data_IF_994649516313
#
_entry.id   IF_994649516313
#
_cell.length_a   1.000
_cell.length_b   1.000
_cell.length_c   1.000
_cell.angle_alpha   90.00
_cell.angle_beta   90.00
_cell.angle_gamma   90.00
#
_symmetry.space_group_name_H-M   'P 1'
#
loop_
_entity.id
_entity.type
_entity.pdbx_description
1 polymer ?
#
# COMPACT_ATOMS: atom_id res chain seq x y z
N UNK A 1 -29.52 3.56 16.18
CA UNK A 1 -28.46 4.65 15.77
C UNK A 1 -28.32 5.88 16.49
N UNK A 2 -27.19 6.31 16.68
CA UNK A 2 -26.39 7.18 17.64
C UNK A 2 -26.39 8.01 16.78
N UNK A 3 -27.32 9.66 16.75
CA UNK A 3 -27.29 10.44 15.54
C UNK A 3 -26.86 11.93 16.22
N UNK A 4 -25.52 11.96 15.63
CA UNK A 4 -25.61 13.67 16.68
C UNK A 4 -25.79 14.52 15.79
N UNK A 5 -26.49 15.20 15.65
CA UNK A 5 -26.73 16.45 14.88
C UNK A 5 -25.86 17.47 14.19
N UNK A 6 -25.38 17.95 13.31
CA UNK A 6 -24.99 19.48 13.37
C UNK A 6 -25.21 20.34 14.13
N UNK A 7 -26.76 20.47 14.34
CA UNK A 7 -27.16 21.66 15.06
C UNK A 7 -27.11 21.63 16.60
N UNK A 8 -26.35 20.34 17.41
CA UNK A 8 -25.99 20.04 18.59
C UNK A 8 -24.53 20.95 19.06
N UNK A 9 -25.19 21.60 20.27
CA UNK A 9 -24.59 22.37 20.83
C UNK A 9 -23.12 22.03 21.94
N UNK A 10 -23.49 20.61 22.24
CA UNK A 10 -21.98 20.10 23.27
C UNK A 10 -21.25 19.98 22.75
N UNK A 11 -19.89 20.07 23.50
CA UNK A 11 -18.59 19.90 23.20
C UNK A 11 -18.23 18.33 23.62
N UNK A 12 -19.35 17.62 24.28
CA UNK A 12 -18.83 16.52 24.38
C UNK A 12 -20.12 15.38 24.46
N UNK A 13 -20.41 14.11 24.23
CA UNK A 13 -21.40 13.71 24.44
C UNK A 13 -21.56 12.92 25.70
N UNK A 14 -21.61 13.57 26.92
CA UNK A 14 -21.85 13.08 28.20
C UNK A 14 -23.26 12.94 28.32
N UNK A 15 -23.46 11.52 29.22
CA UNK A 15 -24.86 10.92 29.04
C UNK A 15 -24.82 9.39 28.29
N UNK A 16 -23.89 9.16 27.71
CA UNK A 16 -23.68 7.93 27.27
C UNK A 16 -22.52 7.07 26.91
N UNK A 17 -22.01 7.68 28.92
CA UNK A 17 -20.84 6.72 29.27
C UNK A 17 -20.81 5.33 29.45
N UNK A 18 -22.67 5.07 29.55
CA UNK A 18 -22.45 3.76 29.59
C UNK A 18 -23.23 2.61 28.68
N UNK A 19 -22.81 3.57 27.22
CA UNK A 19 -23.61 2.49 26.21
C UNK A 19 -22.91 1.82 25.39
N UNK A 20 -23.07 0.80 25.75
CA UNK A 20 -22.47 -0.84 25.42
C UNK A 20 -22.41 -1.15 23.70
N UNK A 21 -23.60 -0.42 23.09
CA UNK A 21 -23.93 -1.20 21.65
C UNK A 21 -24.98 -0.25 21.11
N UNK A 22 -24.42 -0.34 19.68
CA UNK A 22 -25.01 1.12 19.03
C UNK A 22 -25.57 0.65 17.59
N UNK A 23 -26.55 0.56 17.14
CA UNK A 23 -26.83 0.09 15.72
C UNK A 23 -26.26 0.56 14.92
N UNK A 24 -25.66 2.09 14.96
CA UNK A 24 -24.78 2.97 13.94
C UNK A 24 -24.73 3.73 14.90
N UNK A 25 -23.17 4.33 15.15
CA UNK A 25 -22.89 5.67 15.21
C UNK A 25 -22.28 6.89 14.18
N UNK A 26 -23.48 8.07 13.89
CA UNK A 26 -22.67 9.01 13.17
C UNK A 26 -23.19 10.45 13.66
N UNK A 27 -22.22 11.14 13.45
CA UNK A 27 -21.43 12.71 13.44
C UNK A 27 -21.41 12.82 12.49
N UNK A 28 -22.86 13.46 11.88
CA UNK A 28 -22.55 14.27 10.31
C UNK A 28 -22.88 15.34 10.36
N UNK A 29 -21.40 15.97 9.74
CA UNK A 29 -21.75 17.31 9.36
C UNK A 29 -22.83 16.92 7.85
N UNK A 30 -23.36 18.44 7.72
CA UNK A 30 -24.06 18.34 6.16
C UNK A 30 -22.93 18.22 5.24
N UNK A 31 -22.48 17.24 4.56
CA UNK A 31 -21.90 17.17 3.57
C UNK A 31 -22.71 18.31 2.11
N UNK A 32 -22.73 19.85 2.12
CA UNK A 32 -23.26 20.18 1.13
C UNK A 32 -22.14 20.33 0.05
N UNK A 33 -23.26 20.88 -0.76
CA UNK A 33 -21.38 20.95 -2.30
C UNK A 33 -20.82 22.12 -2.07
N UNK A 34 -21.03 23.25 -0.91
CA UNK A 34 -20.20 24.48 -0.60
C UNK A 34 -19.68 24.50 0.83
N UNK A 35 -19.06 23.23 1.21
CA UNK A 35 -17.79 22.97 1.73
C UNK A 35 -18.53 23.70 3.54
N UNK A 36 -19.44 23.81 3.83
CA UNK A 36 -19.99 23.66 5.44
C UNK A 36 -20.08 22.29 6.00
N UNK A 37 -19.12 22.43 6.88
CA UNK A 37 -18.90 20.85 7.28
C UNK A 37 -19.51 20.64 9.08
N UNK A 38 -19.91 19.59 9.36
CA UNK A 38 -19.83 18.70 10.63
C UNK A 38 -20.27 19.45 11.91
N UNK A 39 -20.33 19.32 12.98
CA UNK A 39 -20.56 19.47 14.36
C UNK A 39 -19.67 20.72 14.65
N UNK A 40 -19.62 21.79 14.62
CA UNK A 40 -18.66 22.84 15.09
C UNK A 40 -18.04 23.12 16.72
N UNK A 41 -18.90 22.13 17.84
CA UNK A 41 -19.03 22.44 18.90
C UNK A 41 -18.25 21.20 19.54
N UNK A 42 -18.43 19.89 18.95
CA UNK A 42 -18.06 18.57 19.15
C UNK A 42 -16.53 18.73 19.38
N UNK A 43 -16.06 18.18 20.35
CA UNK A 43 -14.60 18.50 20.85
C UNK A 43 -14.39 16.81 21.09
N UNK A 44 -15.06 16.18 21.85
CA UNK A 44 -14.43 14.90 22.62
C UNK A 44 -15.81 14.01 22.37
N UNK A 45 -15.20 12.80 22.09
CA UNK A 45 -15.83 11.52 21.91
C UNK A 45 -15.57 10.86 22.62
N UNK A 46 -15.98 10.43 23.83
CA UNK A 46 -15.77 9.18 25.15
C UNK A 46 -16.51 8.18 25.31
N UNK A 47 -16.78 7.12 24.87
CA UNK A 47 -17.63 5.75 24.92
C UNK A 47 -17.25 4.60 25.75
N UNK A 48 -16.82 4.72 27.04
CA UNK A 48 -15.82 4.02 27.59
C UNK A 48 -16.44 2.56 27.86
N UNK A 49 -17.31 2.19 27.50
CA UNK A 49 -18.54 0.82 27.39
C UNK A 49 -18.71 0.63 26.15
N UNK A 50 -18.70 1.27 25.00
CA UNK A 50 -19.18 0.93 23.77
C UNK A 50 -18.15 -0.08 23.39
N UNK A 51 -18.74 -1.30 23.32
CA UNK A 51 -18.40 -2.35 22.91
C UNK A 51 -18.19 -3.00 21.34
N UNK A 52 -19.45 -2.30 20.71
CA UNK A 52 -20.30 -3.15 19.45
C UNK A 52 -21.22 -1.59 18.25
N UNK A 53 -20.51 -1.57 17.43
CA UNK A 53 -21.55 -0.43 16.27
C UNK A 53 -21.97 -1.74 15.45
N UNK A 54 -23.16 -2.33 15.39
CA UNK A 54 -23.61 -3.37 14.47
C UNK A 54 -23.55 -2.48 13.06
N UNK A 55 -23.50 -1.25 12.37
CA UNK A 55 -23.64 -0.81 10.89
C UNK A 55 -22.34 0.06 11.06
N UNK A 56 -22.43 1.53 10.74
CA UNK A 56 -21.38 2.18 10.44
C UNK A 56 -20.73 3.04 11.96
N UNK A 57 -19.94 3.44 11.22
CA UNK A 57 -18.99 4.47 12.33
C UNK A 57 -18.40 5.28 12.06
N UNK A 58 -19.06 6.26 11.60
CA UNK A 58 -19.41 7.89 10.58
C UNK A 58 -19.18 9.02 11.80
N UNK A 59 -18.00 9.31 11.28
CA UNK A 59 -17.45 10.77 12.09
C UNK A 59 -17.05 11.85 11.02
N UNK A 60 -17.33 12.91 10.88
CA UNK A 60 -16.98 14.36 10.38
C UNK A 60 -17.47 15.29 11.03
N UNK A 61 -16.71 15.93 11.86
CA UNK A 61 -16.86 16.75 12.14
C UNK A 61 -15.06 17.86 12.21
N UNK A 62 -14.89 19.08 11.74
CA UNK A 62 -13.94 20.22 12.29
C UNK A 62 -13.36 20.26 13.62
N UNK A 63 -14.30 20.09 14.53
CA UNK A 63 -13.91 20.58 15.73
C UNK A 63 -13.24 19.07 16.60
N UNK A 64 -13.82 18.04 16.05
CA UNK A 64 -13.20 16.98 16.83
C UNK A 64 -11.77 17.07 17.06
N UNK A 65 -11.28 16.45 18.70
CA UNK A 65 -10.06 16.77 18.63
C UNK A 65 -9.67 15.30 19.47
N UNK A 66 -10.79 14.54 20.05
CA UNK A 66 -10.38 13.12 20.72
C UNK A 66 -11.94 11.86 20.54
N UNK A 67 -11.12 10.71 20.30
CA UNK A 67 -12.15 10.00 19.79
C UNK A 67 -11.39 8.74 20.60
N UNK A 68 -12.10 8.48 22.08
CA UNK A 68 -11.37 7.37 22.81
C UNK A 68 -12.79 6.64 22.96
N UNK A 69 -12.51 5.01 22.26
CA UNK A 69 -13.49 4.34 22.53
C UNK A 69 -12.55 2.81 22.55
N UNK A 70 -12.01 2.71 24.09
CA UNK A 70 -11.34 1.63 24.51
C UNK A 70 -11.74 0.37 24.64
N UNK A 71 -12.99 -0.16 24.47
CA UNK A 71 -13.40 -1.09 24.41
C UNK A 71 -14.49 -1.63 22.89
N UNK A 72 -14.21 -1.01 22.01
CA UNK A 72 -14.86 -1.58 21.14
C UNK A 72 -14.20 -2.17 20.57
N UNK A 73 -14.78 -3.31 20.44
CA UNK A 73 -14.40 -4.64 20.01
C UNK A 73 -14.66 -4.97 18.49
N UNK A 74 -16.12 -4.50 17.72
CA UNK A 74 -16.68 -4.53 16.85
C UNK A 74 -17.50 -3.07 15.75
N UNK A 75 -16.74 -3.10 14.20
CA UNK A 75 -18.07 -2.31 13.73
C UNK A 75 -18.17 -3.12 12.41
N UNK A 76 -19.54 -3.18 12.62
CA UNK A 76 -20.50 -4.53 11.59
C UNK A 76 -20.70 -3.59 10.35
N UNK A 77 -20.41 -2.46 9.78
CA UNK A 77 -20.25 -1.68 8.93
C UNK A 77 -19.23 -0.95 8.49
N UNK A 78 -18.89 0.71 8.04
CA UNK A 78 -17.27 1.24 7.71
C UNK A 78 -17.00 2.12 8.87
N UNK A 79 -15.70 2.09 9.07
CA UNK A 79 -15.34 2.94 9.83
C UNK A 79 -14.83 4.42 9.13
N UNK A 80 -15.31 5.27 9.13
CA UNK A 80 -14.81 6.70 8.45
C UNK A 80 -15.28 7.76 9.37
N UNK A 81 -13.65 8.36 9.11
CA UNK A 81 -13.57 9.91 9.05
C UNK A 81 -13.10 10.80 8.03
N UNK A 82 -13.73 11.90 8.35
CA UNK A 82 -13.68 12.26 7.02
C UNK A 82 -13.08 13.71 7.88
N UNK A 83 -12.35 14.56 7.37
CA UNK A 83 -11.86 16.13 7.59
C UNK A 83 -11.85 16.22 8.76
N UNK A 84 -11.27 15.38 9.95
CA UNK A 84 -11.07 15.78 11.29
C UNK A 84 -9.38 15.91 11.74
N UNK A 85 -9.21 16.41 12.56
CA UNK A 85 -7.92 17.05 13.17
C UNK A 85 -7.85 16.28 14.42
N UNK A 86 -7.38 15.04 14.26
CA UNK A 86 -7.27 13.47 15.70
C UNK A 86 -6.26 14.04 16.73
N UNK A 87 -5.78 14.98 18.05
CA UNK A 87 -4.40 14.71 18.67
C UNK A 87 -4.62 13.01 18.75
N UNK A 88 -5.48 12.01 19.04
CA UNK A 88 -5.68 10.68 19.60
C UNK A 88 -6.56 9.86 18.91
N UNK A 89 -6.30 9.07 18.44
CA UNK A 89 -6.70 8.28 17.87
C UNK A 89 -6.88 6.72 18.06
N UNK A 90 -7.51 5.61 19.11
CA UNK A 90 -7.41 4.72 19.46
C UNK A 90 -8.17 3.33 19.56
N UNK A 91 -7.77 3.09 18.78
CA UNK A 91 -9.05 1.41 19.01
C UNK A 91 -7.98 -0.09 19.48
N UNK A 92 -7.70 0.18 20.60
CA UNK A 92 -7.23 -1.28 21.22
C UNK A 92 -7.69 -2.42 21.05
N UNK A 93 -8.98 -2.72 21.29
CA UNK A 93 -9.54 -3.73 21.34
C UNK A 93 -10.39 -3.90 20.18
N UNK A 94 -10.07 -3.64 19.26
CA UNK A 94 -11.31 -3.37 17.96
C UNK A 94 -10.38 -4.67 17.08
N UNK A 95 -11.15 -5.78 16.73
CA UNK A 95 -10.70 -7.03 16.45
C UNK A 95 -11.45 -7.01 14.59
N UNK A 96 -12.53 -6.57 14.45
CA UNK A 96 -13.71 -6.79 13.40
C UNK A 96 -14.17 -5.47 12.95
N UNK A 97 -13.75 -4.96 11.60
CA UNK A 97 -14.93 -4.04 10.73
C UNK A 97 -15.10 -4.85 9.64
N UNK A 98 -16.43 -4.59 9.32
CA UNK A 98 -17.51 -5.63 8.61
C UNK A 98 -17.35 -5.16 6.88
N UNK A 99 -16.76 -3.84 6.51
CA UNK A 99 -16.70 -3.31 5.67
C UNK A 99 -15.27 -2.60 5.29
N UNK A 100 -15.22 -1.32 5.64
CA UNK A 100 -14.16 -0.24 5.21
C UNK A 100 -13.73 0.45 6.53
N UNK A 101 -12.00 0.54 6.10
CA UNK A 101 -11.97 1.84 7.26
C UNK A 101 -11.20 2.94 6.07
N UNK A 102 -12.02 4.15 6.32
CA UNK A 102 -11.90 4.67 5.50
C UNK A 102 -11.26 6.71 6.00
N UNK A 103 -9.90 6.82 5.87
CA UNK A 103 -9.84 8.13 6.53
C UNK A 103 -9.38 8.92 5.16
N UNK A 104 -10.01 9.85 5.06
CA UNK A 104 -9.65 11.41 4.17
C UNK A 104 -9.47 12.40 4.56
N UNK A 105 -8.71 13.07 4.63
CA UNK A 105 -8.47 14.61 4.82
C UNK A 105 -9.28 15.46 3.66
N UNK A 106 -8.53 16.39 3.75
CA UNK A 106 -9.04 17.31 2.56
C UNK A 106 -7.47 17.49 1.65
N UNK A 107 -8.33 17.67 -0.21
CA UNK A 107 -6.77 17.51 -0.84
C UNK A 107 -5.81 18.19 -1.18
N UNK A 108 -6.51 19.77 -0.19
CA UNK A 108 -4.94 20.39 -0.03
C UNK A 108 -3.71 19.91 1.16
N UNK A 109 -4.23 18.87 1.85
CA UNK A 109 -2.94 18.22 2.78
C UNK A 109 -3.05 19.12 3.89
N UNK A 110 -4.10 19.83 4.15
CA UNK A 110 -3.62 20.73 5.72
C UNK A 110 -4.34 19.65 7.08
N UNK A 111 -4.86 18.82 6.62
CA UNK A 111 -5.34 18.35 7.73
C UNK A 111 -4.30 17.45 8.48
N UNK A 112 -4.55 17.57 9.66
CA UNK A 112 -3.59 16.86 10.60
C UNK A 112 -4.42 15.68 11.59
N UNK A 113 -3.24 14.33 11.44
CA UNK A 113 -3.95 13.54 11.90
C UNK A 113 -3.07 12.94 13.31
N UNK A 114 -3.19 11.92 14.34
CA UNK A 114 -2.59 11.12 15.03
C UNK A 114 -0.84 11.01 14.42
N UNK A 115 0.34 10.96 14.80
CA UNK A 115 1.32 10.57 14.70
C UNK A 115 1.72 8.98 14.17
N UNK A 116 0.41 8.02 15.21
CA UNK A 116 0.69 6.65 14.61
C UNK A 116 -1.12 6.16 14.55
N UNK A 117 -1.41 5.63 13.44
CA UNK A 117 -1.91 4.89 13.10
C UNK A 117 -2.59 3.43 13.31
N UNK A 118 -2.76 3.03 14.72
CA UNK A 118 -2.52 1.66 15.01
C UNK A 118 -3.59 0.96 15.34
N UNK A 119 -3.77 -0.39 14.95
CA UNK A 119 -4.89 -1.14 14.89
C UNK A 119 -4.66 -2.92 15.18
N UNK A 120 -3.73 -2.41 16.58
CA UNK A 120 -3.10 -3.37 17.42
C UNK A 120 -3.71 -5.05 17.27
N UNK A 121 -4.99 -4.46 17.56
CA UNK A 121 -5.58 -6.16 18.25
C UNK A 121 -6.72 -6.54 16.27
N UNK A 122 -6.80 -5.73 15.10
CA UNK A 122 -7.20 -5.47 14.41
C UNK A 122 -6.86 -7.05 13.13
N UNK A 123 -8.36 -8.41 13.27
CA UNK A 123 -7.90 -9.55 12.66
C UNK A 123 -8.44 -9.31 10.81
N UNK A 124 -9.92 -8.98 11.21
CA UNK A 124 -10.46 -8.85 10.29
C UNK A 124 -11.08 -7.48 9.31
N UNK A 125 -10.90 -6.92 8.38
CA UNK A 125 -11.17 -6.10 7.55
C UNK A 125 -11.91 -6.69 6.29
N UNK A 126 -13.56 -6.43 6.31
CA UNK A 126 -14.14 -7.24 5.52
C UNK A 126 -13.83 -6.97 3.89
N UNK A 127 -13.25 -5.32 3.33
CA UNK A 127 -13.18 -5.10 2.25
C UNK A 127 -11.92 -4.02 2.71
N UNK A 128 -11.88 -2.56 2.62
CA UNK A 128 -10.72 -1.68 2.26
C UNK A 128 -10.34 -0.91 3.61
N UNK A 129 -8.98 -1.00 3.13
CA UNK A 129 -8.13 0.22 4.12
C UNK A 129 -8.09 1.60 3.15
N UNK A 130 -8.61 2.59 3.47
CA UNK A 130 -8.08 3.94 2.77
C UNK A 130 -7.27 5.40 4.12
N UNK A 131 -6.49 5.04 3.71
CA UNK A 131 -5.38 6.33 4.12
C UNK A 131 -5.43 7.73 3.44
N UNK A 132 -5.59 8.44 3.53
CA UNK A 132 -5.32 10.17 2.59
C UNK A 132 -5.59 11.39 2.86
N UNK A 133 -4.35 11.99 2.32
CA UNK A 133 -4.49 13.26 2.38
C UNK A 133 -4.27 13.77 3.79
N UNK A 134 -3.38 13.68 4.81
CA UNK A 134 -3.46 13.83 6.00
C UNK A 134 -1.71 14.40 6.32
N UNK A 135 -1.49 14.75 7.55
CA UNK A 135 -0.37 15.49 8.17
C UNK A 135 -0.19 14.36 9.38
N UNK A 136 1.14 14.60 9.60
CA UNK A 136 1.58 14.37 11.03
C UNK A 136 1.23 12.46 11.03
N UNK A 137 1.21 11.61 10.30
CA UNK A 137 0.91 10.41 9.73
C UNK A 137 2.58 9.87 9.75
N UNK A 138 3.19 9.41 10.96
CA UNK A 138 4.42 8.89 11.17
C UNK A 138 4.67 7.57 10.42
N UNK A 139 3.56 6.73 11.09
CA UNK A 139 3.55 5.15 11.20
C UNK A 139 2.08 4.83 10.69
N UNK A 140 2.26 3.70 10.36
CA UNK A 140 0.57 2.93 9.82
C UNK A 140 1.24 1.46 10.50
N UNK A 141 0.49 0.94 11.24
CA UNK A 141 0.34 -0.16 12.10
C UNK A 141 -0.62 -0.93 12.09
N UNK A 142 -0.79 -2.06 11.76
CA UNK A 142 -1.81 -3.81 11.66
C UNK A 142 -1.20 -4.87 12.05
N UNK A 143 -0.43 -5.22 13.00
CA UNK A 143 0.04 -5.95 12.88
C UNK A 143 -0.48 -7.63 13.26
N UNK A 144 -1.83 -7.65 13.98
CA UNK A 144 -2.73 -8.43 13.63
C UNK A 144 -3.62 -9.16 12.34
N UNK A 145 -3.70 -8.06 11.84
CA UNK A 145 -4.55 -8.07 10.18
C UNK A 145 -3.66 -9.06 9.55
N UNK A 146 -4.76 -10.19 8.88
CA UNK A 146 -4.18 -11.21 8.16
C UNK A 146 -4.89 -10.91 6.54
N UNK A 147 -5.75 -10.27 6.18
CA UNK A 147 -6.18 -10.35 4.82
C UNK A 147 -7.28 -9.05 4.70
N UNK A 148 -7.20 -8.26 3.69
CA UNK A 148 -8.03 -7.45 3.34
C UNK A 148 -8.18 -7.69 1.60
N UNK A 149 -9.44 -6.44 0.84
CA UNK A 149 -9.25 -6.82 -0.20
C UNK A 149 -8.16 -5.42 -0.97
N UNK A 150 -8.37 -4.56 -0.67
CA UNK A 150 -7.63 -3.20 -0.62
C UNK A 150 -7.11 -2.45 0.45
N UNK A 151 -5.80 -1.86 0.56
CA UNK A 151 -4.97 -1.42 1.28
C UNK A 151 -4.80 -0.11 -0.16
N UNK A 152 -4.92 0.90 0.35
CA UNK A 152 -4.49 2.61 -0.82
C UNK A 152 -4.07 3.40 0.57
N UNK A 153 -2.49 3.74 0.28
CA UNK A 153 -2.43 5.12 1.17
C UNK A 153 -2.06 6.20 -0.08
N UNK A 154 -2.27 6.71 0.34
CA UNK A 154 -2.27 8.25 -0.31
C UNK A 154 -1.79 9.28 0.41
N UNK A 155 -0.86 10.03 -0.46
CA UNK A 155 -0.28 11.93 0.00
C UNK A 155 -0.53 12.00 1.54
N UNK A 156 0.44 10.98 2.22
CA UNK A 156 0.78 11.03 3.24
C UNK A 156 2.35 11.85 3.71
N UNK A 157 2.64 12.83 3.61
CA UNK A 157 3.86 13.56 3.22
C UNK A 157 4.69 12.98 4.44
N UNK A 158 4.08 12.87 5.22
CA UNK A 158 5.17 12.68 6.65
C UNK A 158 5.25 11.28 7.00
N UNK A 159 4.78 10.55 5.93
CA UNK A 159 5.12 8.99 6.60
C UNK A 159 6.17 8.36 6.88
N UNK A 160 6.96 7.46 7.51
CA UNK A 160 7.74 7.36 7.68
C UNK A 160 8.15 5.60 7.27
N UNK A 161 7.17 4.98 8.41
CA UNK A 161 7.14 3.38 8.36
C UNK A 161 5.36 2.95 8.16
N UNK A 162 5.46 1.88 7.53
CA UNK A 162 4.05 0.89 6.76
C UNK A 162 4.71 -0.86 7.50
N UNK A 163 3.70 -1.27 8.67
CA UNK A 163 3.64 -2.29 8.97
C UNK A 163 2.65 -3.38 8.91
N UNK A 164 2.67 -4.38 7.78
CA UNK A 164 1.41 -4.97 8.30
C UNK A 164 2.43 -6.75 8.29
N UNK A 165 1.92 -7.09 9.90
CA UNK A 165 3.27 -7.89 10.27
C UNK A 165 2.23 -9.25 10.07
N UNK A 166 1.31 -9.43 10.18
CA UNK A 166 0.54 -10.63 9.94
C UNK A 166 -0.49 -11.05 8.37
N UNK A 167 -0.27 -10.29 7.55
CA UNK A 167 -0.86 -9.93 6.53
C UNK A 167 -0.54 -10.73 5.65
N UNK A 168 -1.12 -11.70 4.89
CA UNK A 168 -1.14 -12.73 4.28
C UNK A 168 -1.35 -12.82 3.03
N UNK A 169 -2.67 -11.46 2.56
CA UNK A 169 -3.70 -12.40 1.66
C UNK A 169 -4.11 -10.56 1.08
N UNK A 170 -3.78 -10.00 0.08
CA UNK A 170 -4.61 -8.89 -0.85
C UNK A 170 -4.89 -9.46 -2.09
N UNK A 171 -6.61 -9.23 -1.74
CA UNK A 171 -7.37 -10.03 -2.94
C UNK A 171 -7.65 -9.40 -4.47
N UNK A 172 -7.28 -7.87 -3.90
CA UNK A 172 -7.48 -7.13 -4.98
C UNK A 172 -6.11 -5.67 -5.29
N UNK A 173 -6.01 -4.70 -4.80
CA UNK A 173 -4.83 -4.53 -4.28
C UNK A 173 -3.90 -3.41 -3.43
N UNK A 174 -2.71 -3.90 -3.06
CA UNK A 174 -2.19 -3.06 -2.29
C UNK A 174 -1.76 -1.97 -3.36
N UNK A 175 -1.83 -0.56 -2.52
CA UNK A 175 -1.18 0.83 -3.19
C UNK A 175 -0.63 1.75 -2.22
N UNK A 176 0.37 2.37 -2.63
CA UNK A 176 1.21 3.62 -2.08
C UNK A 176 1.44 4.37 -3.43
N UNK A 177 1.00 5.62 -3.62
CA UNK A 177 1.12 6.49 -4.31
C UNK A 177 0.73 8.19 -3.82
N UNK A 178 1.99 8.85 -4.80
CA UNK A 178 1.68 10.24 -4.29
C UNK A 178 2.90 10.55 -3.75
N UNK A 179 4.22 11.93 -3.04
CA UNK A 179 4.98 11.59 -2.59
C UNK A 179 4.44 11.93 -1.11
N UNK A 180 5.61 10.28 -0.98
CA UNK A 180 5.71 9.99 0.63
C UNK A 180 7.22 10.02 0.54
N UNK A 181 7.86 11.30 1.38
CA UNK A 181 9.53 11.58 0.39
C UNK A 181 10.09 11.14 1.82
N UNK A 182 9.36 10.98 3.04
CA UNK A 182 9.59 10.59 4.61
C UNK A 182 9.75 8.97 4.67
N UNK A 183 9.56 8.11 3.85
CA UNK A 183 9.03 6.78 4.02
C UNK A 183 10.41 6.22 4.24
N UNK A 184 10.47 5.50 5.24
CA UNK A 184 12.30 4.77 5.36
C UNK A 184 11.28 2.96 4.95
N UNK A 185 10.80 3.17 5.86
CA UNK A 185 10.19 0.86 5.87
C UNK A 185 9.15 0.53 5.10
N UNK A 186 8.67 -0.10 4.62
CA UNK A 186 7.18 -0.81 3.96
C UNK A 186 7.53 -2.30 4.14
N UNK A 187 6.63 -3.09 4.96
CA UNK A 187 7.07 -4.13 5.64
C UNK A 187 5.83 -5.14 5.73
N UNK A 188 5.66 -6.11 5.07
CA UNK A 188 4.94 -6.94 5.04
C UNK A 188 5.56 -8.12 4.73
N UNK A 189 5.71 -8.87 5.82
CA UNK A 189 7.10 -10.20 5.86
C UNK A 189 5.98 -11.33 5.34
N UNK A 190 5.02 -11.58 5.61
CA UNK A 190 4.23 -12.68 5.85
C UNK A 190 3.24 -12.58 3.98
N UNK A 191 3.20 -11.55 3.75
CA UNK A 191 2.48 -11.47 2.24
C UNK A 191 2.60 -12.58 1.61
N UNK A 192 1.88 -13.93 0.80
CA UNK A 192 2.61 -14.33 -0.09
C UNK A 192 1.71 -14.34 -1.31
N UNK A 193 0.35 -13.46 -1.39
CA UNK A 193 -0.56 -13.20 -2.60
C UNK A 193 -0.81 -12.08 -2.75
N UNK A 194 -0.89 -11.66 -3.92
CA UNK A 194 -1.59 -9.75 -4.04
C UNK A 194 -2.09 -10.09 -5.60
N UNK A 195 -3.25 -9.87 -5.88
CA UNK A 195 -3.87 -9.49 -6.95
C UNK A 195 -3.13 -8.63 -7.93
N UNK A 196 -2.73 -7.41 -7.30
CA UNK A 196 -1.99 -6.00 -7.65
C UNK A 196 -1.27 -5.20 -6.66
N UNK A 197 0.15 -5.28 -7.14
CA UNK A 197 1.11 -4.26 -5.90
C UNK A 197 1.40 -3.16 -6.69
N UNK A 198 1.46 -1.99 -6.02
CA UNK A 198 1.70 -0.48 -6.86
C UNK A 198 2.38 0.40 -5.58
N UNK A 199 3.57 0.40 -5.81
CA UNK A 199 4.32 0.89 -5.28
C UNK A 199 5.15 2.59 -5.84
N UNK A 200 4.83 3.56 -5.96
CA UNK A 200 4.72 4.21 -6.86
C UNK A 200 4.94 5.92 -6.24
N UNK A 201 6.21 6.19 -7.25
CA UNK A 201 6.42 8.02 -6.81
C UNK A 201 6.53 8.00 -5.24
N UNK A 202 7.42 7.57 -4.31
CA UNK A 202 7.78 7.75 -3.22
C UNK A 202 8.99 7.50 -2.49
N UNK A 203 9.35 7.96 -1.33
CA UNK A 203 10.60 8.34 -0.92
C UNK A 203 11.27 6.41 -0.35
N UNK A 204 10.42 5.49 -0.45
CA UNK A 204 10.76 4.67 -0.07
C UNK A 204 12.34 3.83 0.15
N UNK A 205 12.73 3.92 1.12
CA UNK A 205 13.80 2.90 1.35
C UNK A 205 14.62 1.46 1.28
N UNK A 206 13.47 0.84 2.21
CA UNK A 206 13.25 -0.44 1.99
C UNK A 206 11.85 -0.84 2.17
N UNK A 207 11.94 -1.87 1.65
CA UNK A 207 10.41 -2.61 0.94
C UNK A 207 10.83 -4.40 1.15
N UNK A 208 10.10 -4.64 2.26
CA UNK A 208 9.83 -6.03 2.39
C UNK A 208 8.99 -6.93 2.37
N UNK A 209 9.15 -7.87 1.06
CA UNK A 209 7.44 -8.54 0.32
C UNK A 209 8.23 -9.70 0.29
N UNK A 210 9.16 -10.14 1.36
CA UNK A 210 10.15 -11.78 0.91
C UNK A 210 9.13 -12.79 1.10
N UNK A 211 8.01 -12.77 1.62
CA UNK A 211 7.11 -14.32 1.45
C UNK A 211 5.99 -14.08 0.13
N UNK A 212 6.59 -12.61 -1.00
CA UNK A 212 5.59 -12.63 -1.85
C UNK A 212 5.69 -13.55 -3.11
N UNK A 213 4.99 -14.52 -2.97
CA UNK A 213 5.22 -15.97 -3.98
C UNK A 213 4.46 -15.22 -5.53
N UNK A 214 3.36 -14.62 -5.62
CA UNK A 214 2.48 -14.37 -6.38
C UNK A 214 2.09 -13.25 -6.34
N UNK A 215 1.91 -12.67 -7.77
CA UNK A 215 1.28 -11.24 -7.92
C UNK A 215 0.01 -11.24 -8.77
N UNK A 216 -1.07 -11.59 -9.14
CA UNK A 216 -2.22 -11.75 -10.16
C UNK A 216 -2.29 -10.52 -11.21
N UNK A 217 -2.91 -10.68 -11.99
CA UNK A 217 -3.09 -10.16 -13.20
C UNK A 217 -3.13 -8.53 -13.45
N UNK A 218 -3.66 -8.10 -12.33
CA UNK A 218 -3.12 -6.27 -12.18
C UNK A 218 -1.58 -6.01 -12.02
N UNK A 219 -1.01 -7.17 -11.71
CA UNK A 219 0.43 -7.12 -12.08
C UNK A 219 1.16 -6.23 -10.50
N UNK A 220 2.36 -6.29 -10.95
CA UNK A 220 3.93 -5.19 -9.90
C UNK A 220 3.96 -4.10 -10.72
N UNK A 221 3.76 -3.08 -9.87
CA UNK A 221 4.59 -2.01 -10.33
C UNK A 221 5.45 -1.48 -8.86
N UNK A 222 6.33 -1.50 -9.68
CA UNK A 222 7.71 -0.36 -8.12
C UNK A 222 8.36 0.54 -9.02
N UNK A 223 8.03 1.59 -9.01
CA UNK A 223 8.24 3.01 -10.02
C UNK A 223 8.54 4.25 -9.44
N UNK A 224 9.59 4.87 -9.78
CA UNK A 224 9.72 6.15 -9.24
C UNK A 224 9.93 6.29 -7.61
N UNK A 225 11.07 5.07 -7.27
CA UNK A 225 10.95 5.19 -5.84
C UNK A 225 12.75 5.22 -6.07
N UNK A 226 13.48 6.50 -5.66
CA UNK A 226 14.86 6.64 -6.24
C UNK A 226 15.75 6.31 -5.14
N UNK A 227 14.63 6.44 -4.00
CA UNK A 227 15.57 6.15 -2.78
C UNK A 227 15.67 4.60 -2.51
N UNK A 228 14.74 3.65 -3.26
CA UNK A 228 14.94 2.29 -2.44
C UNK A 228 16.32 1.87 -2.95
N UNK A 229 16.64 1.67 -1.94
CA UNK A 229 18.09 0.74 -1.95
C UNK A 229 17.82 -0.88 -1.74
N UNK A 230 16.92 -1.13 -0.43
CA UNK A 230 16.64 -2.44 0.02
C UNK A 230 15.41 -2.72 -0.70
N UNK A 231 15.38 -3.60 -1.70
CA UNK A 231 14.05 -4.44 -2.29
C UNK A 231 14.35 -5.78 -1.59
N UNK A 232 13.11 -6.56 -1.43
CA UNK A 232 13.26 -8.16 -0.89
C UNK A 232 12.00 -8.71 -1.56
N UNK A 233 12.50 -9.23 -2.73
CA UNK A 233 11.19 -9.75 -3.45
C UNK A 233 11.98 -11.57 -3.48
N UNK A 234 12.22 -12.20 -2.56
CA UNK A 234 13.17 -13.33 -2.70
C UNK A 234 12.34 -14.42 -2.66
N UNK A 235 11.41 -14.62 -2.91
CA UNK A 235 9.82 -15.62 -2.64
C UNK A 235 8.85 -15.45 -4.41
N UNK A 236 9.46 -14.15 -4.98
CA UNK A 236 8.61 -14.21 -5.91
C UNK A 236 9.32 -15.05 -7.18
N UNK A 237 7.84 -15.94 -7.60
CA UNK A 237 8.09 -16.76 -8.51
C UNK A 237 6.99 -16.42 -9.75
N UNK A 238 5.77 -16.06 -10.14
CA UNK A 238 4.76 -15.59 -10.80
C UNK A 238 4.30 -14.03 -10.58
N UNK A 239 3.74 -13.00 -11.91
CA UNK A 239 3.73 -12.32 -12.22
C UNK A 239 2.35 -12.43 -13.15
N UNK A 240 1.11 -13.09 -13.02
CA UNK A 240 0.42 -12.86 -14.02
C UNK A 240 0.04 -11.65 -14.98
N UNK A 241 0.28 -10.85 -14.98
CA UNK A 241 0.19 -9.19 -15.23
C UNK A 241 1.27 -8.90 -15.72
N UNK A 242 1.72 -7.70 -16.24
CA UNK A 242 2.42 -7.12 -16.23
C UNK A 242 3.71 -6.87 -14.94
N UNK A 243 4.27 -6.82 -15.38
CA UNK A 243 5.89 -6.31 -13.97
C UNK A 243 6.22 -5.23 -14.29
N UNK A 244 6.32 -4.45 -13.55
CA UNK A 244 7.78 -2.71 -14.31
C UNK A 244 8.70 -2.74 -12.90
N UNK A 245 9.78 -2.53 -12.89
CA UNK A 245 10.41 -2.18 -11.72
C UNK A 245 11.28 -1.08 -12.42
N UNK A 246 10.92 0.22 -12.01
CA UNK A 246 12.17 1.23 -12.66
C UNK A 246 12.48 1.94 -11.94
N UNK A 247 13.00 2.88 -12.23
CA UNK A 247 13.85 4.37 -11.11
C UNK A 247 13.82 4.08 -9.91
N UNK A 248 15.17 3.05 -9.80
CA UNK A 248 14.89 2.64 -8.12
C UNK A 248 16.70 2.52 -8.13
N UNK A 249 17.10 2.82 -6.76
CA UNK A 249 18.20 2.81 -6.93
C UNK A 249 18.96 1.40 -5.59
N UNK A 250 18.16 0.22 -6.27
CA UNK A 250 18.78 -0.93 -5.99
C UNK A 250 20.46 -1.23 -6.63
N UNK A 251 20.95 -2.35 -5.90
CA UNK A 251 22.49 -2.30 -6.04
C UNK A 251 22.38 -3.57 -6.95
N UNK A 252 21.77 -4.54 -7.33
CA UNK A 252 21.46 -5.69 -7.44
C UNK A 252 20.11 -5.81 -8.58
N UNK A 253 20.02 -7.19 -9.13
CA UNK A 253 18.76 -8.25 -9.23
C UNK A 253 18.33 -8.80 -8.55
N UNK A 254 19.14 -9.80 -7.28
CA UNK A 254 18.83 -10.23 -6.54
C UNK A 254 17.27 -10.57 -6.00
N UNK A 255 16.78 -10.00 -5.80
CA UNK A 255 15.27 -9.42 -5.57
C UNK A 255 14.72 -10.68 -6.38
N UNK A 256 14.76 -10.80 -7.70
CA UNK A 256 13.95 -11.19 -9.00
C UNK A 256 14.92 -12.90 -8.92
N UNK A 257 15.29 -13.44 -8.45
CA UNK A 257 16.65 -14.55 -8.62
C UNK A 257 15.46 -15.73 -8.80
N UNK A 258 14.29 -15.85 -8.03
CA UNK A 258 13.40 -16.70 -8.28
C UNK A 258 12.51 -16.49 -9.47
N UNK A 259 12.03 -15.43 -10.02
CA UNK A 259 10.85 -15.07 -10.83
C UNK A 259 10.93 -15.90 -12.06
N UNK A 260 9.91 -16.98 -12.20
CA UNK A 260 9.30 -17.72 -13.47
C UNK A 260 9.14 -17.07 -14.76
N UNK A 261 7.85 -16.58 -14.18
CA UNK A 261 7.24 -16.01 -15.59
C UNK A 261 6.26 -14.88 -15.43
N UNK A 262 5.89 -14.09 -16.61
CA UNK A 262 5.63 -12.45 -16.33
C UNK A 262 4.18 -12.67 -17.40
N UNK A 263 2.72 -12.88 -17.26
CA UNK A 263 2.45 -12.96 -18.05
C UNK A 263 2.05 -11.92 -19.22
N UNK A 264 2.54 -10.51 -18.57
CA UNK A 264 2.40 -9.74 -19.14
C UNK A 264 3.00 -9.18 -19.86
N UNK A 265 3.56 -7.41 -19.71
CA UNK A 265 4.60 -7.03 -20.13
C UNK A 265 5.75 -7.37 -19.22
N UNK A 266 7.34 -7.44 -19.12
CA UNK A 266 8.60 -7.27 -18.09
C UNK A 266 9.35 -5.85 -18.85
N UNK A 267 9.26 -4.93 -17.38
CA UNK A 267 10.23 -4.08 -17.77
C UNK A 267 11.04 -3.86 -16.45
N UNK A 268 12.06 -3.67 -16.90
CA UNK A 268 12.98 -3.46 -15.90
C UNK A 268 14.40 -2.49 -16.51
N UNK A 269 13.99 -1.44 -16.03
CA UNK A 269 14.54 -0.15 -16.67
C UNK A 269 15.41 1.08 -15.89
N UNK A 270 15.96 1.50 -16.00
CA UNK A 270 16.74 3.12 -15.21
C UNK A 270 17.10 2.61 -14.11
N UNK A 271 17.77 1.15 -13.44
CA UNK A 271 18.27 0.58 -12.50
C UNK A 271 19.70 1.54 -12.41
N UNK A 272 20.10 2.11 -12.17
CA UNK A 272 21.75 2.95 -12.76
C UNK A 272 22.73 2.28 -11.90
N UNK A 273 22.47 1.66 -10.57
CA UNK A 273 23.50 1.15 -9.27
C UNK A 273 23.19 -0.26 -9.79
N UNK A 274 22.72 -0.90 -10.86
CA UNK A 274 22.43 -2.06 -10.97
C UNK A 274 24.06 -2.40 -11.88
N UNK A 275 25.21 -3.03 -11.53
CA UNK A 275 26.42 -3.15 -12.19
C UNK A 275 26.85 -4.70 -12.86
N UNK A 276 25.80 -5.38 -12.39
CA UNK A 276 25.79 -6.63 -13.00
C UNK A 276 24.79 -7.50 -13.49
N UNK A 277 24.56 -8.13 -14.43
CA UNK A 277 23.14 -8.57 -14.84
C UNK A 277 23.03 -10.35 -14.86
N UNK A 278 24.79 -10.57 -14.54
CA UNK A 278 24.60 -12.17 -14.73
C UNK A 278 23.67 -13.38 -14.01
N UNK A 279 23.14 -12.91 -12.98
CA UNK A 279 22.10 -13.29 -11.72
C UNK A 279 20.93 -12.49 -12.14
N UNK A 280 20.63 -11.81 -13.20
CA UNK A 280 19.30 -10.86 -12.76
C UNK A 280 18.34 -11.74 -13.09
N UNK A 281 17.59 -13.14 -13.40
CA UNK A 281 16.59 -13.45 -13.34
C UNK A 281 16.79 -15.23 -14.05
N UNK A 282 17.59 -15.69 -13.09
CA UNK A 282 18.18 -17.11 -13.94
C UNK A 282 16.92 -17.96 -13.69
N UNK A 283 16.26 -17.75 -13.10
CA UNK A 283 15.02 -18.65 -13.49
C UNK A 283 13.63 -18.59 -14.38
N UNK A 284 13.87 -17.14 -14.87
CA UNK A 284 12.65 -16.62 -16.01
C UNK A 284 12.44 -17.57 -17.00
N UNK A 285 11.53 -18.27 -17.44
CA UNK A 285 11.20 -18.77 -18.40
C UNK A 285 10.45 -18.12 -19.72
N UNK A 286 9.32 -17.59 -18.98
CA UNK A 286 8.43 -16.93 -19.83
C UNK A 286 8.18 -15.54 -19.78
N UNK A 287 8.12 -14.81 -20.85
CA UNK A 287 7.58 -13.33 -20.86
C UNK A 287 6.55 -13.70 -21.95
N UNK A 288 5.44 -12.95 -21.20
CA UNK A 288 3.89 -13.19 -22.43
C UNK A 288 3.86 -12.29 -22.94
N UNK A 289 3.85 -10.97 -22.42
CA UNK A 289 4.51 -9.46 -23.26
C UNK A 289 4.98 -9.21 -23.76
N UNK A 290 5.97 -7.99 -23.70
CA UNK A 290 7.36 -7.61 -24.33
C UNK A 290 8.07 -7.64 -23.36
N UNK A 291 9.34 -7.29 -23.08
CA UNK A 291 10.33 -7.65 -22.47
C UNK A 291 11.42 -6.42 -22.35
N UNK A 292 11.43 -5.29 -21.78
CA UNK A 292 12.27 -4.27 -22.14
C UNK A 292 13.48 -4.08 -20.81
N UNK A 293 15.16 -4.19 -21.45
CA UNK A 293 16.00 -3.92 -20.39
C UNK A 293 16.78 -2.74 -20.74
N UNK A 294 16.98 -1.68 -19.86
CA UNK A 294 17.41 -0.42 -20.10
C UNK A 294 18.04 0.46 -19.01
N UNK A 295 18.80 1.44 -19.09
CA UNK A 295 19.35 2.34 -18.45
C UNK A 295 19.96 1.83 -17.01
N UNK A 296 20.55 0.86 -17.55
CA UNK A 296 21.81 0.39 -16.49
C UNK A 296 23.05 0.93 -16.26
N UNK A 297 24.14 0.46 -15.22
CA UNK A 297 25.36 1.21 -15.17
C UNK A 297 25.76 0.66 -16.66
N UNK A 298 27.21 1.46 -16.96
CA UNK A 298 28.20 1.77 -17.90
C UNK A 298 28.91 0.06 -17.46
N UNK A 299 28.86 -0.23 -16.19
CA UNK A 299 29.79 -1.58 -16.16
C UNK A 299 28.84 -2.85 -16.12
N UNK A 300 27.77 -3.11 -16.64
CA UNK A 300 26.83 -4.14 -16.48
C UNK A 300 27.26 -4.75 -18.47
N UNK A 301 28.42 -5.36 -18.58
CA UNK A 301 28.99 -5.50 -19.79
C UNK A 301 28.11 -6.64 -20.46
N UNK A 302 27.62 -7.76 -19.19
CA UNK A 302 27.22 -9.08 -20.25
C UNK A 302 25.65 -9.29 -19.58
N UNK A 303 24.61 -9.71 -20.38
CA UNK A 303 23.68 -9.78 -20.18
C UNK A 303 23.45 -11.39 -19.87
N UNK A 304 23.93 -12.07 -19.05
CA UNK A 304 24.06 -13.62 -18.73
C UNK A 304 23.14 -14.28 -17.90
N UNK A 305 22.32 -13.19 -17.00
CA UNK A 305 21.11 -13.86 -15.91
C UNK A 305 19.65 -14.08 -16.40
N UNK A 306 20.11 -14.21 -17.89
CA UNK A 306 18.30 -15.01 -18.47
C UNK A 306 18.45 -15.89 -18.92
N UNK A 307 19.35 -17.08 -18.87
CA UNK A 307 19.61 -18.49 -18.89
C UNK A 307 18.93 -19.39 -19.37
N UNK A 308 17.76 -19.21 -18.71
CA UNK A 308 16.27 -20.32 -18.69
C UNK A 308 15.29 -19.62 -19.74
N UNK A 309 15.53 -18.28 -20.07
CA UNK A 309 14.23 -17.56 -20.66
C UNK A 309 14.13 -18.12 -22.06
N UNK A 310 13.50 -18.79 -22.51
CA UNK A 310 12.48 -19.62 -23.83
C UNK A 310 11.22 -18.73 -24.48
N UNK A 311 10.48 -18.11 -23.90
CA UNK A 311 9.78 -17.24 -24.85
C UNK A 311 9.68 -16.01 -24.38
N UNK A 312 9.34 -14.60 -25.22
CA UNK A 312 9.09 -13.52 -25.47
C UNK A 312 8.14 -13.36 -26.22
N UNK A 313 6.50 -13.20 -25.73
CA UNK A 313 5.22 -13.07 -26.50
C UNK A 313 5.29 -11.69 -27.34
N UNK A 314 6.16 -10.69 -27.20
CA UNK A 314 6.11 -9.55 -27.53
C UNK A 314 7.57 -9.08 -28.25
N UNK A 315 7.66 -8.00 -28.08
CA UNK A 315 9.21 -7.27 -28.47
C UNK A 315 9.80 -7.44 -27.35
N UNK A 316 10.91 -7.97 -27.44
CA UNK A 316 12.41 -7.98 -26.70
C UNK A 316 13.24 -6.14 -27.10
N UNK A 317 13.01 -5.30 -26.24
CA UNK A 317 14.37 -4.05 -26.52
C UNK A 317 14.84 -4.34 -25.22
N UNK A 318 16.20 -3.62 -25.97
CA UNK A 318 17.28 -3.18 -25.26
C UNK A 318 17.54 -1.42 -25.35
N UNK A 319 17.44 -1.07 -24.40
CA UNK A 319 17.84 0.54 -24.65
C UNK A 319 18.84 1.13 -23.40
N UNK A 320 19.65 2.31 -23.99
CA UNK A 320 20.62 2.84 -22.96
C UNK A 320 21.18 1.92 -22.01
N UNK A 321 22.01 1.42 -22.97
CA UNK A 321 22.88 0.10 -21.96
C UNK A 321 24.19 -0.13 -23.15
N UNK A 322 24.97 1.05 -23.09
CA UNK A 322 26.22 1.39 -23.46
C UNK A 322 26.94 0.20 -23.20
N UNK A 323 27.25 0.01 -22.27
CA UNK A 323 28.46 -1.44 -21.53
C UNK A 323 28.20 -2.59 -21.89
N UNK A 324 26.83 -2.76 -22.61
CA UNK A 324 26.35 -4.44 -23.10
C UNK A 324 27.19 -4.72 -24.31
N UNK A 325 27.77 -5.69 -24.17
CA UNK A 325 28.67 -6.00 -25.68
C UNK A 325 28.87 -7.68 -25.76
N UNK A 326 27.87 -8.34 -24.48
CA UNK A 326 27.68 -9.88 -24.51
C UNK A 326 25.83 -10.07 -24.19
N UNK A 327 25.22 -10.75 -25.37
CA UNK A 327 23.79 -11.02 -24.96
C UNK A 327 23.68 -12.86 -24.71
N UNK A 328 24.54 -13.83 -24.58
CA UNK A 328 24.73 -14.78 -24.28
C UNK A 328 23.87 -15.44 -23.08
N UNK A 329 23.50 -14.69 -22.22
CA UNK A 329 22.73 -15.12 -21.68
C UNK A 329 20.86 -15.47 -22.00
N UNK A 330 20.72 -15.21 -23.40
CA UNK A 330 19.32 -15.61 -24.35
C UNK A 330 19.95 -16.93 -24.74
N UNK A 331 20.58 -17.63 -24.71
CA UNK A 331 20.87 -18.52 -25.56
C UNK A 331 19.83 -19.39 -25.74
N UNK A 332 18.90 -19.54 -24.59
CA UNK A 332 17.73 -20.42 -24.78
C UNK A 332 16.75 -20.20 -25.02
N UNK A 333 16.37 -18.83 -25.75
CA UNK A 333 14.89 -17.92 -26.48
C UNK A 333 15.05 -18.78 -28.04
N UNK A 334 13.90 -19.16 -27.76
CA UNK A 334 13.03 -19.89 -29.32
C UNK A 334 12.59 -18.98 -29.98
N UNK A 335 11.71 -18.51 -28.98
CA UNK A 335 10.82 -17.42 -29.61
C UNK A 335 10.48 -16.32 -29.00
N UNK A 336 10.58 -15.32 -30.12
CA UNK A 336 10.06 -13.14 -29.72
C UNK A 336 9.44 -13.07 -30.97
N UNK A 337 8.29 -11.62 -30.42
CA UNK A 337 7.88 -11.24 -31.82
C UNK A 337 9.07 -10.35 -32.40
N UNK A 338 9.77 -9.99 -31.36
CA UNK A 338 10.41 -8.91 -32.52
C UNK A 338 11.36 -8.47 -31.53
N UNK A 339 12.76 -7.96 -32.25
CA UNK A 339 13.86 -8.03 -31.50
C UNK A 339 14.34 -5.98 -31.80
N UNK A 340 14.47 -5.20 -30.59
CA UNK A 340 15.24 -4.31 -31.12
C UNK A 340 15.98 -3.83 -30.12
N UNK A 341 16.98 -3.14 -30.47
CA UNK A 341 18.55 -3.19 -29.91
C UNK A 341 19.05 -1.27 -30.19
#
# INVERSE_FOLDING_TARGET
TVLINPTYKGTSVAGLENLERAGALKIAGRIGTNGAFGNKELEHIELSQLKMVGGDLYLSADTLRTLNLPKLESVGGTLALQAIHFKQLEFPALEIIGKDITFTGRQNGTLELTEEVSFPALKTLGNQLTLKSYKKVKKINFPALVSAATISLESLSDLEDVFFSSLEEISYSFSLQYPMNNLNEVSLPKLTKANSMRIYNNGVKKLDLGSLAYVGKNGLTIEHCQSLGELNLSSLTTVDGAATISYLAIPDMEPLKKLKSVGGDLKLTTLSNVKQLDNACPELETVGGGFSLGGYSEEATVLSGFNALKTIGGTFSLSSMPGVTDITGLGSLTSVSRVSM
#
